data_IF_312025267114
#
_entry.id   IF_312025267114
#
_cell.length_a   1.000
_cell.length_b   1.000
_cell.length_c   1.000
_cell.angle_alpha   90.00
_cell.angle_beta   90.00
_cell.angle_gamma   90.00
#
_symmetry.space_group_name_H-M   'P 1'
#
loop_
_entity.id
_entity.type
_entity.pdbx_description
1 polymer ?
#
# COMPACT_ATOMS: atom_id res chain seq x y z
N UNK A 1 14.44 -18.65 7.05
CA UNK A 1 13.05 -19.12 8.13
C UNK A 1 13.16 -18.18 9.10
N UNK A 2 14.06 -18.24 9.84
CA UNK A 2 14.65 -17.23 11.25
C UNK A 2 13.84 -15.68 11.00
N UNK A 3 14.78 -15.45 10.11
CA UNK A 3 14.66 -13.71 9.79
C UNK A 3 13.29 -13.30 9.47
N UNK A 4 12.62 -14.20 8.62
CA UNK A 4 11.48 -13.33 8.55
C UNK A 4 10.74 -13.78 9.67
N UNK A 5 10.90 -14.80 10.35
CA UNK A 5 9.86 -14.72 11.44
C UNK A 5 10.04 -13.24 12.50
N UNK A 6 11.04 -12.96 12.48
CA UNK A 6 11.52 -12.18 13.34
C UNK A 6 11.50 -10.70 13.02
N UNK A 7 10.97 -10.74 11.58
CA UNK A 7 10.42 -9.35 10.96
C UNK A 7 9.16 -9.45 11.13
N UNK A 8 8.59 -10.63 11.14
CA UNK A 8 6.99 -10.56 11.83
C UNK A 8 6.92 -9.84 12.67
N UNK A 9 7.52 -10.65 13.76
CA UNK A 9 7.14 -10.38 15.50
C UNK A 9 8.06 -8.90 15.59
N UNK A 10 9.03 -7.92 14.55
CA UNK A 10 9.06 -6.85 14.61
C UNK A 10 7.54 -5.73 14.15
N UNK A 11 6.79 -6.45 13.53
CA UNK A 11 5.60 -5.10 12.84
C UNK A 11 4.97 -5.15 14.20
N UNK A 12 4.34 -4.04 13.77
CA UNK A 12 2.94 -3.67 14.58
C UNK A 12 2.05 -4.61 14.94
N UNK A 13 1.34 -4.37 16.17
CA UNK A 13 0.72 -5.67 16.87
C UNK A 13 -0.58 -5.74 15.84
N UNK A 14 -1.15 -4.75 15.37
CA UNK A 14 -2.47 -4.76 14.25
C UNK A 14 -2.03 -5.62 13.14
N UNK A 15 -0.75 -5.34 12.73
CA UNK A 15 -0.34 -6.13 11.45
C UNK A 15 -0.44 -7.67 11.74
N UNK A 16 0.44 -7.88 12.98
CA UNK A 16 0.31 -9.32 13.38
C UNK A 16 -0.85 -9.80 13.95
N UNK A 17 -1.95 -9.54 14.28
CA UNK A 17 -3.50 -9.48 14.56
C UNK A 17 -4.00 -9.51 13.40
N UNK A 18 -4.02 -8.91 12.16
CA UNK A 18 -4.55 -8.97 10.88
C UNK A 18 -4.14 -10.38 10.57
N UNK A 19 -2.51 -10.20 10.16
CA UNK A 19 -2.40 -11.60 9.06
C UNK A 19 -2.97 -12.70 10.39
N UNK A 20 -2.68 -12.82 11.57
CA UNK A 20 -3.21 -14.09 12.11
C UNK A 20 -4.77 -14.31 11.56
N UNK A 21 -5.52 -13.16 11.52
CA UNK A 21 -6.99 -13.40 11.26
C UNK A 21 -7.42 -13.85 9.79
N UNK A 22 -6.40 -12.98 8.92
CA UNK A 22 -6.44 -13.54 7.54
C UNK A 22 -6.06 -15.05 6.90
N UNK A 23 -5.35 -15.46 7.74
CA UNK A 23 -5.13 -16.92 7.53
C UNK A 23 -5.79 -17.92 8.56
N UNK A 24 -6.23 -17.64 9.68
CA UNK A 24 -6.96 -18.54 10.26
C UNK A 24 -8.95 -18.47 9.94
N UNK A 25 -9.11 -17.36 9.26
CA UNK A 25 -10.48 -17.40 8.51
C UNK A 25 -9.89 -17.72 6.72
N UNK A 26 -9.27 -17.79 6.53
CA UNK A 26 -8.87 -18.20 5.34
C UNK A 26 -9.66 -16.94 4.17
N UNK A 27 -9.66 -15.61 4.52
CA UNK A 27 -10.44 -14.19 3.72
C UNK A 27 -9.42 -14.26 2.67
N UNK A 28 -7.99 -14.18 2.97
CA UNK A 28 -7.43 -14.67 1.60
C UNK A 28 -7.45 -15.30 0.49
N UNK A 29 -7.97 -16.76 0.62
CA UNK A 29 -8.20 -17.78 -0.36
C UNK A 29 -7.02 -17.95 -0.34
N UNK A 30 -6.10 -18.58 0.43
CA UNK A 30 -4.94 -19.00 -0.09
C UNK A 30 -3.83 -17.84 -1.29
N UNK A 31 -4.50 -16.98 -1.61
CA UNK A 31 -3.69 -16.15 -2.19
C UNK A 31 -2.95 -15.28 -1.31
N UNK A 32 -1.62 -14.12 -2.12
CA UNK A 32 -0.94 -13.55 -1.40
C UNK A 32 -1.79 -12.30 -1.25
N UNK A 33 -1.22 -11.54 -0.38
CA UNK A 33 -1.37 -10.53 0.19
C UNK A 33 -1.02 -9.45 0.52
N UNK A 34 -1.12 -7.99 0.97
CA UNK A 34 -0.49 -6.81 0.96
C UNK A 34 -0.86 -6.15 1.92
N UNK A 35 -0.76 -5.63 3.18
CA UNK A 35 -0.93 -4.83 4.43
C UNK A 35 -0.35 -3.15 4.23
N UNK A 36 -1.35 -2.31 4.41
CA UNK A 36 -0.81 -0.86 4.65
C UNK A 36 -1.04 -0.74 6.09
N UNK A 37 -0.32 -0.51 6.97
CA UNK A 37 -0.54 0.16 8.22
C UNK A 37 -0.47 1.39 7.73
N UNK A 38 -1.00 2.07 8.13
CA UNK A 38 -1.46 3.96 7.51
C UNK A 38 -0.75 4.15 9.06
N UNK A 39 -0.66 3.43 10.37
CA UNK A 39 -0.31 4.64 11.85
C UNK A 39 1.66 4.46 11.69
N UNK A 40 1.90 3.67 11.41
CA UNK A 40 3.35 3.70 11.14
C UNK A 40 3.76 3.65 9.82
N UNK A 41 3.09 4.15 8.57
CA UNK A 41 3.35 4.32 7.19
C UNK A 41 4.49 3.35 6.47
N UNK A 42 3.94 2.30 6.94
CA UNK A 42 4.49 0.78 6.13
C UNK A 42 3.47 -0.14 5.23
N UNK A 43 4.01 -0.76 4.43
CA UNK A 43 3.90 -1.70 3.73
C UNK A 43 4.42 -3.14 4.02
N UNK A 44 3.82 -4.71 3.65
CA UNK A 44 4.16 -5.90 4.41
C UNK A 44 3.23 -6.83 3.12
N UNK A 45 4.02 -7.75 2.37
CA UNK A 45 4.40 -8.28 1.78
C UNK A 45 4.01 -9.73 2.07
N UNK A 46 2.92 -10.60 2.17
CA UNK A 46 3.06 -11.98 2.66
C UNK A 46 2.40 -12.97 1.22
N UNK A 47 2.82 -14.00 1.35
CA UNK A 47 2.55 -14.86 0.50
C UNK A 47 0.99 -15.54 0.67
N UNK A 48 0.34 -16.57 0.16
CA UNK A 48 -0.58 -17.11 0.59
C UNK A 48 -0.61 -17.70 1.87
N UNK A 49 0.22 -18.24 2.72
CA UNK A 49 0.48 -18.89 3.57
C UNK A 49 0.68 -17.79 4.71
N UNK A 50 0.86 -16.66 4.46
CA UNK A 50 0.86 -15.40 5.56
C UNK A 50 1.94 -15.50 5.97
N UNK A 51 3.83 -15.95 5.47
CA UNK A 51 4.79 -15.59 5.51
C UNK A 51 4.88 -14.29 4.94
N UNK A 52 5.84 -13.66 5.83
CA UNK A 52 5.95 -12.15 5.53
C UNK A 52 7.29 -11.75 4.90
N UNK A 53 7.23 -11.71 3.27
CA UNK A 53 8.27 -11.83 2.50
C UNK A 53 8.83 -10.59 2.18
N UNK A 54 8.67 -9.25 2.51
CA UNK A 54 9.18 -8.10 2.53
C UNK A 54 8.20 -6.68 3.73
N UNK A 55 8.40 -5.81 3.83
CA UNK A 55 8.15 -4.59 4.59
C UNK A 55 9.01 -3.41 4.13
N UNK A 56 8.59 -2.32 3.98
CA UNK A 56 8.98 -1.01 2.93
C UNK A 56 8.14 0.63 3.69
N UNK A 57 9.26 1.47 3.98
CA UNK A 57 7.75 3.06 3.71
C UNK A 57 7.51 2.67 2.83
N UNK A 58 6.02 3.63 3.00
CA UNK A 58 5.14 4.23 2.14
C UNK A 58 4.74 5.44 2.58
N UNK A 59 4.50 6.18 1.11
CA UNK A 59 3.72 7.44 1.32
C UNK A 59 2.43 7.33 1.09
N UNK A 60 1.89 7.97 1.66
CA UNK A 60 0.01 8.19 1.81
C UNK A 60 -0.91 9.19 1.30
N UNK A 61 -1.94 9.26 1.24
CA UNK A 61 -2.71 10.68 0.67
C UNK A 61 -2.68 11.32 2.17
N UNK A 62 -2.31 12.62 1.60
CA UNK A 62 -1.91 14.04 2.51
C UNK A 62 -2.82 14.06 4.00
N UNK A 63 -4.32 13.36 3.81
CA UNK A 63 -4.91 13.86 5.01
C UNK A 63 -5.22 12.64 5.36
N UNK A 64 -5.15 12.56 6.80
CA UNK A 64 -5.97 11.09 7.80
C UNK A 64 -7.43 10.74 7.62
N UNK A 65 -7.46 9.81 7.88
CA UNK A 65 -9.09 9.31 7.50
C UNK A 65 -9.32 8.13 7.44
N UNK A 66 -10.19 7.43 6.88
CA UNK A 66 -10.62 5.78 6.56
C UNK A 66 -11.32 6.13 5.30
N UNK A 67 -12.39 6.92 5.30
CA UNK A 67 -12.94 7.26 3.49
C UNK A 67 -12.87 7.76 2.62
N UNK A 68 -12.25 7.78 1.17
CA UNK A 68 -11.85 8.50 0.51
C UNK A 68 -13.49 9.04 -0.09
N UNK A 69 -13.07 10.35 0.21
CA UNK A 69 -15.11 11.53 -0.88
C UNK A 69 -14.44 11.79 -2.07
N UNK A 70 -14.18 10.96 -3.11
CA UNK A 70 -14.12 11.51 -4.26
C UNK A 70 -15.45 12.08 -5.01
N UNK A 71 -15.75 13.32 -5.66
CA UNK A 71 -16.92 12.61 -6.45
C UNK A 71 -16.40 11.99 -7.95
N UNK A 72 -17.18 11.19 -8.51
CA UNK A 72 -16.79 10.09 -9.21
C UNK A 72 -16.50 11.10 -10.61
N UNK A 73 -16.26 12.32 -10.72
CA UNK A 73 -15.95 13.26 -12.14
C UNK A 73 -14.97 14.45 -11.59
N UNK A 74 -13.92 14.42 -10.73
CA UNK A 74 -13.48 15.13 -10.68
C UNK A 74 -12.36 14.64 -10.73
N UNK A 75 -11.21 15.46 -11.61
CA UNK A 75 -9.73 15.39 -11.93
C UNK A 75 -9.21 15.46 -10.33
N UNK A 76 -7.94 14.35 -10.31
CA UNK A 76 -7.54 14.29 -9.01
C UNK A 76 -6.82 15.37 -8.82
N UNK A 77 -5.99 16.33 -9.21
CA UNK A 77 -5.71 17.66 -9.15
C UNK A 77 -6.60 18.48 -8.73
N UNK A 78 -7.88 18.48 -8.57
CA UNK A 78 -9.11 19.33 -7.85
C UNK A 78 -9.23 18.71 -6.53
N UNK A 79 -8.77 17.52 -6.34
CA UNK A 79 -9.02 16.87 -5.10
C UNK A 79 -8.28 18.15 -3.34
N UNK A 80 -9.40 18.75 -2.84
CA UNK A 80 -8.57 19.40 -1.71
C UNK A 80 -7.83 18.93 -0.66
N UNK A 81 -6.57 19.01 -0.24
CA UNK A 81 -5.68 18.51 0.38
C UNK A 81 -6.47 17.67 1.70
N UNK A 82 -6.93 18.80 2.16
CA UNK A 82 -7.53 17.64 3.12
C UNK A 82 -8.82 16.51 2.95
N UNK A 83 -8.86 16.23 1.97
CA UNK A 83 -9.77 15.11 1.24
C UNK A 83 -8.58 13.95 0.92
N UNK A 84 -7.55 14.29 0.45
CA UNK A 84 -6.28 13.18 0.24
C UNK A 84 -6.47 12.12 1.18
N UNK A 85 -7.50 11.10 0.82
CA UNK A 85 -7.31 10.24 2.44
C UNK A 85 -7.07 9.23 1.27
N UNK A 86 -5.81 8.03 2.28
CA UNK A 86 -5.98 7.10 1.75
C UNK A 86 -6.65 5.96 2.61
N UNK A 87 -8.41 5.15 1.89
CA UNK A 87 -8.95 4.95 2.32
C UNK A 87 -8.81 3.34 3.22
N UNK A 88 -9.37 2.58 4.12
CA UNK A 88 -9.19 1.89 4.74
C UNK A 88 -10.10 0.91 4.28
N UNK A 89 -9.90 -0.66 4.09
CA UNK A 89 -10.68 -1.63 3.54
C UNK A 89 -9.66 -2.55 3.02
N UNK A 90 -10.72 -3.72 2.45
CA UNK A 90 -10.31 -4.96 1.87
C UNK A 90 -10.80 -4.69 0.52
N UNK A 91 -9.62 -4.68 -0.87
CA UNK A 91 -9.99 -5.46 -1.62
C UNK A 91 -9.33 -6.24 -2.67
N UNK A 92 -9.70 -7.11 -3.37
CA UNK A 92 -8.82 -8.02 -4.56
C UNK A 92 -8.54 -6.96 -5.35
N UNK A 93 -6.72 -7.17 -5.36
CA UNK A 93 -6.13 -6.51 -6.52
C UNK A 93 -5.16 -7.10 -7.52
N UNK A 94 -4.92 -6.23 -8.43
CA UNK A 94 -4.04 -6.93 -9.61
C UNK A 94 -3.01 -6.11 -9.93
N UNK A 95 -2.10 -6.34 -10.62
CA UNK A 95 -1.16 -5.53 -11.66
C UNK A 95 -1.95 -5.41 -12.86
N UNK A 96 -1.86 -4.19 -13.14
CA UNK A 96 -2.09 -3.20 -14.49
C UNK A 96 -1.19 -2.43 -14.43
N UNK A 97 -1.10 -2.04 -16.52
CA UNK A 97 -0.35 -0.35 -16.44
C UNK A 97 -1.49 0.79 -16.10
N UNK A 98 -0.67 1.90 -15.47
CA UNK A 98 -1.06 2.77 -15.43
C UNK A 98 -1.54 3.76 -16.85
N UNK A 99 -2.27 4.79 -16.94
CA UNK A 99 -2.61 5.46 -17.96
C UNK A 99 -1.16 5.70 -18.84
N UNK A 100 0.17 5.76 -18.12
CA UNK A 100 1.13 6.02 -18.40
C UNK A 100 2.03 4.81 -19.52
N UNK A 101 1.29 3.90 -19.08
CA UNK A 101 1.90 2.13 -19.37
C UNK A 101 2.44 1.47 -18.20
N UNK A 102 2.90 2.22 -17.23
CA UNK A 102 3.97 1.69 -16.04
C UNK A 102 2.75 0.62 -15.29
N UNK A 103 3.47 -0.44 -14.87
CA UNK A 103 2.99 -1.44 -14.12
C UNK A 103 2.74 -0.71 -12.65
N UNK A 104 1.32 -0.88 -11.92
CA UNK A 104 0.86 -0.82 -10.64
C UNK A 104 0.16 -1.73 -10.19
N UNK A 105 0.09 -1.77 -9.04
CA UNK A 105 -1.07 -2.74 -8.73
C UNK A 105 -2.53 -2.03 -8.24
N UNK A 106 -3.34 -2.10 -8.86
CA UNK A 106 -4.11 -1.83 -9.04
C UNK A 106 -5.64 -2.46 -7.53
N UNK A 107 -6.03 -1.89 -6.77
CA UNK A 107 -6.65 -1.76 -5.68
C UNK A 107 -8.13 -1.40 -5.75
N UNK A 108 -8.51 -0.50 -6.24
CA UNK A 108 -9.81 -0.43 -6.37
C UNK A 108 -10.02 0.96 -7.68
N UNK A 109 -10.49 0.04 -9.21
CA UNK A 109 -10.39 0.89 -10.12
C UNK A 109 -11.05 2.14 -10.26
N UNK A 110 -12.30 1.33 -9.17
CA UNK A 110 -13.80 3.03 -9.59
C UNK A 110 -13.05 4.20 -8.72
N UNK A 111 -12.26 3.84 -7.28
CA UNK A 111 -11.93 5.10 -6.74
C UNK A 111 -10.18 5.37 -7.29
N UNK A 112 -9.83 5.29 -8.05
CA UNK A 112 -8.74 5.25 -9.35
C UNK A 112 -7.51 4.56 -7.57
N UNK A 113 -7.67 4.21 -6.89
CA UNK A 113 -6.47 3.96 -5.65
C UNK A 113 -5.55 2.68 -6.47
N UNK A 114 -4.20 2.84 -6.33
CA UNK A 114 -3.50 1.99 -6.62
C UNK A 114 -2.06 2.24 -5.10
N UNK A 115 -1.44 1.07 -5.55
CA UNK A 115 -0.10 0.79 -4.82
C UNK A 115 0.94 1.07 -6.33
N UNK A 116 1.80 2.12 -6.13
CA UNK A 116 2.93 2.10 -7.48
C UNK A 116 4.46 2.64 -6.64
N UNK A 117 5.24 2.19 -7.69
CA UNK A 117 6.72 2.92 -7.30
C UNK A 117 6.26 4.40 -7.01
N UNK A 118 7.38 5.03 -6.29
CA UNK A 118 7.60 6.46 -5.68
C UNK A 118 7.44 7.29 -6.88
N UNK A 119 6.80 7.84 -7.05
CA UNK A 119 6.98 9.26 -8.29
C UNK A 119 7.55 10.66 -8.03
N UNK A 120 7.92 11.31 -8.36
CA UNK A 120 8.76 12.55 -7.97
C UNK A 120 8.31 13.08 -7.75
N UNK A 121 6.84 13.89 -7.83
CA UNK A 121 5.67 14.65 -7.52
C UNK A 121 6.16 16.11 -7.69
N UNK A 122 5.64 17.37 -7.16
CA UNK A 122 6.17 18.43 -6.71
C UNK A 122 7.39 18.88 -6.18
N UNK A 123 8.12 19.44 -6.24
CA UNK A 123 9.56 19.52 -5.52
C UNK A 123 9.38 19.97 -3.91
N UNK A 124 8.34 20.71 -3.71
CA UNK A 124 7.25 21.21 -2.33
C UNK A 124 7.37 19.84 -1.42
N UNK A 125 7.29 18.37 -2.18
CA UNK A 125 6.02 17.62 -1.73
C UNK A 125 7.66 16.22 -1.29
N UNK A 126 8.75 16.57 -1.86
CA UNK A 126 9.89 15.92 -1.34
C UNK A 126 9.50 14.60 -1.24
N UNK A 127 9.05 13.65 -1.85
CA UNK A 127 9.00 12.20 -1.83
C UNK A 127 10.14 11.57 -1.55
N UNK A 128 11.09 11.93 -2.35
CA UNK A 128 11.77 11.15 -1.96
C UNK A 128 12.56 10.78 -0.17
N UNK A 129 12.99 12.28 0.21
CA UNK A 129 13.29 13.09 1.62
C UNK A 129 12.18 12.00 2.51
N UNK A 130 11.17 12.15 2.11
CA UNK A 130 10.33 12.07 3.65
C UNK A 130 9.88 10.10 3.46
N UNK A 131 10.21 9.73 2.69
CA UNK A 131 10.26 8.34 2.20
C UNK A 131 11.59 7.63 2.84
N UNK A 132 12.50 8.25 3.21
CA UNK A 132 14.10 7.81 3.33
C UNK A 132 14.12 7.92 4.89
N UNK A 133 13.08 9.14 5.61
CA UNK A 133 13.13 9.95 7.36
C UNK A 133 12.55 8.05 7.85
N UNK A 134 13.07 8.15 9.10
CA UNK A 134 12.33 6.92 10.26
C UNK A 134 10.99 7.56 10.89
N UNK A 135 10.60 8.32 10.49
CA UNK A 135 9.51 8.77 11.27
C UNK A 135 8.23 8.80 10.26
N UNK A 136 6.91 8.35 10.36
CA UNK A 136 6.13 8.27 9.96
C UNK A 136 5.06 9.29 9.84
N UNK A 137 5.84 10.35 10.46
CA UNK A 137 4.60 11.90 10.75
C UNK A 137 4.39 12.08 9.03
N UNK A 138 5.52 12.33 8.23
CA UNK A 138 5.72 13.33 7.02
C UNK A 138 5.62 12.64 6.25
N UNK A 139 5.11 11.11 6.00
CA UNK A 139 4.69 10.13 4.94
C UNK A 139 3.33 10.60 4.38
N UNK A 140 2.62 11.45 4.89
CA UNK A 140 1.44 11.51 4.05
C UNK A 140 1.65 13.07 2.90
N UNK A 141 1.61 12.53 2.14
CA UNK A 141 1.85 13.74 0.83
C UNK A 141 0.63 13.56 -0.61
N UNK A 142 0.56 12.06 -1.06
CA UNK A 142 -0.13 11.65 -2.62
C UNK A 142 -1.68 12.28 -1.92
N UNK A 143 -2.20 12.19 -3.56
CA UNK A 143 -3.57 12.04 -3.48
C UNK A 143 -4.60 11.16 -2.91
N UNK A 144 -3.78 9.78 -2.31
CA UNK A 144 -4.58 8.64 -1.48
C UNK A 144 -3.91 7.15 -2.14
N UNK A 145 -3.01 7.38 -3.29
CA UNK A 145 -2.39 6.42 -3.68
C UNK A 145 -1.32 5.91 -3.28
N UNK A 146 -0.89 5.08 -2.66
CA UNK A 146 0.39 4.44 -1.77
C UNK A 146 1.21 4.36 -2.78
N UNK A 147 2.31 4.99 -2.03
CA UNK A 147 3.93 5.12 -3.39
C UNK A 147 4.76 4.15 -2.16
N UNK A 148 4.95 3.57 -2.89
CA UNK A 148 6.26 2.09 -2.05
C UNK A 148 7.57 2.84 -3.25
N UNK A 149 9.02 2.29 -2.36
CA UNK A 149 10.02 2.41 -2.68
C UNK A 149 10.60 0.92 -4.07
N UNK A 150 11.27 1.71 -5.39
CA UNK A 150 11.33 1.16 -6.38
C UNK A 150 11.70 -0.29 -6.23
N UNK A 151 12.81 -0.87 -5.56
CA UNK A 151 12.90 -2.14 -5.01
C UNK A 151 12.10 -2.92 -4.48
N UNK A 152 10.97 -2.11 -3.46
CA UNK A 152 10.10 -3.14 -2.56
C UNK A 152 9.26 -3.72 -3.95
N UNK A 153 8.88 -2.42 -4.90
CA UNK A 153 7.71 -2.85 -5.78
C UNK A 153 8.09 -3.75 -6.98
N UNK A 154 9.79 -3.66 -7.33
CA UNK A 154 9.99 -4.52 -8.31
C UNK A 154 9.95 -6.14 -7.99
N UNK A 155 11.13 -5.87 -6.80
CA UNK A 155 11.78 -7.54 -5.85
C UNK A 155 10.37 -7.75 -5.07
N UNK A 156 9.07 -7.09 -4.55
CA UNK A 156 8.59 -8.17 -3.83
C UNK A 156 7.06 -8.14 -4.76
N UNK A 157 6.61 -6.46 -4.50
CA UNK A 157 5.35 -6.55 -5.36
C UNK A 157 4.89 -6.71 -6.32
N UNK A 158 5.64 -6.59 -7.40
CA UNK A 158 5.45 -6.87 -8.70
C UNK A 158 5.67 -8.81 -8.55
N UNK A 159 6.56 -9.05 -8.50
CA UNK A 159 6.91 -10.77 -8.62
C UNK A 159 5.69 -11.80 -7.85
N UNK A 160 5.07 -11.03 -6.42
CA UNK A 160 4.13 -11.71 -5.91
C UNK A 160 2.60 -11.77 -6.33
N UNK A 161 2.39 -10.55 -6.95
CA UNK A 161 1.24 -10.46 -7.95
C UNK A 161 1.62 -10.45 -9.04
N UNK A 162 2.23 -11.55 -10.08
CA UNK A 162 2.47 -11.44 -11.08
C UNK A 162 1.37 -12.46 -11.69
N UNK A 163 0.63 -12.42 -12.09
CA UNK A 163 -0.56 -13.50 -13.46
C UNK A 163 -1.33 -13.92 -12.58
N UNK A 164 -1.71 -13.02 -11.24
CA UNK A 164 -2.67 -13.54 -10.04
C UNK A 164 -3.13 -12.17 -9.54
N UNK A 165 -4.40 -12.58 -8.98
CA UNK A 165 -4.58 -11.62 -7.78
C UNK A 165 -4.52 -11.76 -6.97
N UNK A 166 -4.57 -10.91 -5.51
CA UNK A 166 -3.68 -10.98 -4.30
C UNK A 166 -4.98 -10.24 -3.07
N UNK A 167 -5.29 -9.57 -2.28
CA UNK A 167 -6.14 -9.08 -1.37
C UNK A 167 -5.01 -8.03 -1.11
N UNK A 168 -5.57 -6.89 -0.85
CA UNK A 168 -5.06 -5.42 0.12
C UNK A 168 -5.88 -5.14 0.64
N UNK A 169 -5.06 -5.12 1.94
CA UNK A 169 -5.41 -4.74 3.58
C UNK A 169 -5.33 -3.50 3.92
N UNK A 170 -5.77 -2.61 4.07
CA UNK A 170 -5.42 -1.04 4.39
C UNK A 170 -5.95 -0.62 6.05
#
# INVERSE_FOLDING_TARGET
QVAQTDMLLSAPAEVQSVQRWVISSRDNRGAPFLMVDKPSAQAFVFDGSGQLLAVAPVLMGAAKGDQMLVPNAAPMSAIPTNKRITPAGRWWARLAPDAGGKEVLVIDHAAALSLHPIVKGQPHEDRAGRMATATPDDNRVSFGCVNAPVAFFSNAVSPVFADKMGVVYI
#
